data_IF_025173456303
#
_entry.id   IF_025173456303
#
_cell.length_a   1.000
_cell.length_b   1.000
_cell.length_c   1.000
_cell.angle_alpha   90.00
_cell.angle_beta   90.00
_cell.angle_gamma   90.00
#
_symmetry.space_group_name_H-M   'P 1'
#
loop_
_entity.id
_entity.type
_entity.pdbx_description
1 polymer ?
#
# COMPACT_ATOMS: atom_id res chain seq x y z
N UNK A 1 -10.43 4.97 8.46
CA UNK A 1 -11.41 3.56 8.06
C UNK A 1 -12.69 3.89 9.66
N UNK A 2 -12.66 4.62 10.54
CA UNK A 2 -14.02 4.10 11.56
C UNK A 2 -14.96 5.34 11.06
N UNK A 3 -14.16 6.28 11.10
CA UNK A 3 -15.23 7.71 10.60
C UNK A 3 -16.06 7.29 9.14
N UNK A 4 -15.46 6.15 8.14
CA UNK A 4 -15.96 6.16 6.87
C UNK A 4 -16.96 5.01 7.22
N UNK A 5 -16.86 3.95 8.00
CA UNK A 5 -17.91 3.09 8.39
C UNK A 5 -19.08 3.21 9.21
N UNK A 6 -18.93 4.80 10.11
CA UNK A 6 -19.98 5.44 10.78
C UNK A 6 -20.80 6.23 8.94
N UNK A 7 -20.16 6.90 8.42
CA UNK A 7 -20.96 7.64 7.25
C UNK A 7 -21.37 6.34 6.60
N UNK A 8 -21.51 5.13 6.19
CA UNK A 8 -22.20 4.47 5.73
C UNK A 8 -22.86 3.71 6.44
N UNK A 9 -22.97 3.66 7.65
CA UNK A 9 -24.13 3.13 8.48
C UNK A 9 -23.79 1.53 9.11
N UNK A 10 -22.30 1.48 9.17
CA UNK A 10 -21.80 0.21 9.30
C UNK A 10 -21.57 -0.51 11.14
N UNK A 11 -22.47 -0.45 11.49
CA UNK A 11 -22.60 -0.25 13.25
C UNK A 11 -21.78 -1.60 13.71
N UNK A 12 -22.22 -2.58 12.73
CA UNK A 12 -20.89 -4.11 13.44
C UNK A 12 -19.78 -3.67 13.11
N UNK A 13 -18.98 -3.21 12.10
CA UNK A 13 -17.55 -2.68 11.89
C UNK A 13 -17.10 -1.95 13.13
N UNK A 14 -17.86 -0.27 13.00
CA UNK A 14 -17.77 0.38 13.91
C UNK A 14 -17.55 -0.07 15.22
N UNK A 15 -18.48 -1.01 15.57
CA UNK A 15 -17.98 -1.64 17.27
C UNK A 15 -17.01 -2.43 17.14
N UNK A 16 -16.32 -2.85 16.29
CA UNK A 16 -15.41 -3.90 16.24
C UNK A 16 -14.03 -2.82 15.80
N UNK A 17 -14.29 -1.94 15.23
CA UNK A 17 -12.99 -0.84 15.39
C UNK A 17 -12.50 -0.43 17.08
N UNK A 18 -14.14 0.47 17.56
CA UNK A 18 -13.80 0.92 18.44
C UNK A 18 -13.42 -0.12 20.03
N UNK A 19 -14.01 -1.35 19.68
CA UNK A 19 -12.96 -2.47 20.41
C UNK A 19 -11.33 -2.51 20.38
N UNK A 20 -11.26 -2.23 19.04
CA UNK A 20 -9.93 -2.64 18.87
C UNK A 20 -9.12 -1.57 18.46
N UNK A 21 -9.00 -0.46 19.23
CA UNK A 21 -7.67 0.60 18.08
C UNK A 21 -6.71 0.55 18.10
N UNK A 22 -5.71 1.09 16.98
CA UNK A 22 -4.34 1.03 16.89
C UNK A 22 -3.79 1.79 18.73
N UNK A 23 -2.38 1.69 18.04
CA UNK A 23 -1.33 2.34 18.92
C UNK A 23 -0.72 3.01 17.95
N UNK A 24 0.25 3.51 18.89
CA UNK A 24 1.37 4.48 18.20
C UNK A 24 2.89 3.75 18.36
N UNK A 25 3.16 2.86 19.38
CA UNK A 25 3.99 1.86 19.37
C UNK A 25 4.17 0.67 19.10
N UNK A 26 4.77 -0.13 18.60
CA UNK A 26 5.51 -1.35 18.08
C UNK A 26 5.63 -2.63 19.32
N UNK A 27 5.20 -3.54 19.33
CA UNK A 27 3.82 -4.19 18.43
C UNK A 27 2.45 -3.74 18.57
N UNK A 28 1.85 -3.32 17.31
CA UNK A 28 0.76 -3.24 16.93
C UNK A 28 -0.18 -4.46 17.91
N UNK A 29 -1.77 -3.93 17.92
CA UNK A 29 -2.44 -5.01 19.11
C UNK A 29 -2.68 -5.82 18.11
N UNK A 30 -2.91 -7.08 18.19
CA UNK A 30 -3.13 -8.14 17.89
C UNK A 30 -4.52 -8.38 17.86
N UNK A 31 -5.74 -7.37 18.08
CA UNK A 31 -6.89 -7.32 18.17
C UNK A 31 -7.30 -6.56 17.18
N UNK A 32 -6.66 -5.19 16.83
CA UNK A 32 -6.42 -4.20 15.30
C UNK A 32 -6.03 -5.01 14.05
N UNK A 33 -4.82 -6.04 14.33
CA UNK A 33 -4.34 -6.72 13.24
C UNK A 33 -5.36 -7.29 12.55
N UNK A 34 -5.86 -8.55 13.50
CA UNK A 34 -7.28 -9.40 13.40
C UNK A 34 -8.24 -8.72 12.38
N UNK A 35 -8.72 -6.78 12.62
CA UNK A 35 -9.53 -6.79 12.10
C UNK A 35 -9.43 -6.16 10.76
N UNK A 36 -8.07 -5.08 10.88
CA UNK A 36 -8.05 -4.50 9.94
C UNK A 36 -7.63 -4.66 8.64
N UNK A 37 -7.39 -5.87 8.11
CA UNK A 37 -7.32 -5.86 6.63
C UNK A 37 -8.76 -6.34 5.92
N UNK A 38 -9.49 -6.64 6.86
CA UNK A 38 -11.47 -7.14 6.59
C UNK A 38 -11.71 -5.50 6.53
N UNK A 39 -11.06 -4.84 7.67
CA UNK A 39 -11.81 -3.29 7.61
C UNK A 39 -11.62 -2.98 6.20
N UNK A 40 -10.39 -3.04 5.70
CA UNK A 40 -9.65 -2.24 4.55
C UNK A 40 -10.30 -2.67 3.51
N UNK A 41 -10.37 -3.73 3.35
CA UNK A 41 -11.03 -4.24 1.92
C UNK A 41 -12.66 -4.46 1.57
N UNK A 42 -13.17 -3.97 2.71
CA UNK A 42 -14.83 -3.95 2.66
C UNK A 42 -14.78 -2.30 1.84
N UNK A 43 -13.80 -1.30 2.08
CA UNK A 43 -13.70 -0.20 2.12
C UNK A 43 -13.47 0.44 0.50
N UNK A 44 -13.01 -0.47 -0.41
CA UNK A 44 -12.17 -0.81 -0.71
C UNK A 44 -10.66 0.24 -0.95
N UNK A 45 -10.02 0.60 0.38
CA UNK A 45 -9.21 1.27 0.65
C UNK A 45 -7.91 0.12 1.27
N UNK A 46 -7.62 -0.80 0.40
CA UNK A 46 -6.82 -2.04 0.36
C UNK A 46 -5.63 -2.42 -0.52
N UNK A 47 -5.73 -3.58 -0.59
CA UNK A 47 -4.84 -4.09 -2.57
C UNK A 47 -5.01 -3.19 -3.34
N UNK A 48 -6.70 -3.35 -3.69
CA UNK A 48 -6.79 -2.51 -4.90
C UNK A 48 -8.50 -1.85 -4.45
N UNK A 49 -9.01 -0.75 -4.91
CA UNK A 49 -10.23 -0.38 -4.78
C UNK A 49 -11.30 -1.07 -4.98
N UNK A 50 -11.36 -1.97 -5.84
CA UNK A 50 -12.30 -2.74 -6.07
C UNK A 50 -12.27 -4.45 -5.26
N UNK A 51 -11.17 -4.51 -5.11
CA UNK A 51 -11.09 -5.87 -4.00
C UNK A 51 -11.59 -6.14 -3.18
N UNK A 52 -12.86 -7.18 -2.39
CA UNK A 52 -13.58 -6.84 -1.68
C UNK A 52 -12.93 -8.11 -0.64
N UNK A 53 -11.92 -9.47 -1.14
CA UNK A 53 -11.52 -10.57 -0.44
C UNK A 53 -10.06 -10.78 -1.33
N UNK A 54 -9.07 -10.47 0.21
CA UNK A 54 -7.55 -10.98 -0.46
C UNK A 54 -8.08 -12.26 -0.70
N UNK A 55 -8.60 -13.35 -0.44
CA UNK A 55 -8.56 -14.70 -1.02
C UNK A 55 -8.88 -14.86 -2.67
N UNK A 56 -9.77 -14.31 -2.91
CA UNK A 56 -10.66 -13.88 -4.30
C UNK A 56 -9.79 -13.33 -5.50
N UNK A 57 -9.23 -12.23 -4.61
CA UNK A 57 -8.55 -10.94 -5.18
C UNK A 57 -6.75 -11.54 -5.30
N UNK A 58 -6.16 -12.12 -4.55
CA UNK A 58 -5.13 -12.29 -4.56
C UNK A 58 -4.86 -13.61 -4.57
N UNK A 59 -4.66 -14.36 -3.93
CA UNK A 59 -4.14 -15.96 -3.23
C UNK A 59 -4.66 -16.62 -4.39
N UNK A 60 -6.67 -16.41 -4.83
CA UNK A 60 -6.71 -17.73 -5.96
C UNK A 60 -5.86 -17.01 -7.56
N UNK A 61 -6.01 -15.68 -7.57
CA UNK A 61 -5.32 -15.97 -8.49
C UNK A 61 -3.82 -15.96 -8.88
N UNK A 62 -2.87 -15.66 -7.80
CA UNK A 62 -1.41 -16.10 -7.72
C UNK A 62 -1.47 -17.55 -7.60
N UNK A 63 -2.69 -18.58 -7.08
CA UNK A 63 -2.79 -19.97 -7.13
C UNK A 63 -3.26 -20.49 -8.90
N UNK A 64 -3.97 -20.04 -9.54
CA UNK A 64 -4.56 -20.55 -10.57
C UNK A 64 -3.31 -19.80 -11.39
N UNK A 65 -2.27 -18.66 -11.38
CA UNK A 65 -1.29 -18.62 -12.20
C UNK A 65 -0.75 -19.48 -13.28
N UNK A 66 -0.31 -19.93 -14.05
CA UNK A 66 0.81 -20.87 -15.33
C UNK A 66 1.99 -20.05 -14.75
N UNK A 67 2.56 -19.05 -14.71
CA UNK A 67 3.96 -18.40 -14.38
C UNK A 67 4.47 -19.13 -13.27
N UNK A 68 3.89 -19.67 -12.46
CA UNK A 68 4.49 -20.24 -11.07
C UNK A 68 4.18 -22.13 -11.40
N UNK A 69 5.61 -22.61 -10.66
CA UNK A 69 5.25 -23.95 -10.24
C UNK A 69 4.48 -24.25 -8.89
N UNK A 70 4.38 -25.64 -8.61
CA UNK A 70 3.45 -25.89 -7.53
C UNK A 70 4.54 -25.52 -6.55
N UNK A 71 5.77 -25.87 -6.41
CA UNK A 71 6.88 -25.62 -5.54
C UNK A 71 6.91 -24.45 -5.39
N UNK A 72 7.00 -22.90 -6.38
CA UNK A 72 7.20 -21.75 -5.87
C UNK A 72 5.56 -21.25 -5.18
N UNK A 73 4.69 -21.49 -5.36
CA UNK A 73 3.57 -21.20 -5.36
C UNK A 73 3.34 -21.13 -3.70
N UNK A 74 3.59 -22.88 -3.01
CA UNK A 74 3.90 -23.27 -2.07
C UNK A 74 5.21 -22.46 -1.21
N UNK A 75 6.02 -22.33 -1.37
CA UNK A 75 7.56 -21.65 -1.11
C UNK A 75 6.92 -19.85 -0.65
N UNK A 76 6.47 -19.27 -1.69
CA UNK A 76 5.36 -17.95 -1.67
C UNK A 76 4.79 -17.78 -0.39
N UNK A 77 4.38 -18.49 0.16
CA UNK A 77 3.64 -18.37 1.40
C UNK A 77 3.95 -18.71 2.41
N UNK A 78 5.11 -19.54 2.53
CA UNK A 78 5.46 -20.15 3.64
C UNK A 78 6.95 -19.20 3.90
N UNK A 79 7.19 -18.18 2.68
CA UNK A 79 8.17 -16.93 2.91
C UNK A 79 7.56 -16.39 3.35
N UNK A 80 6.23 -15.80 3.24
CA UNK A 80 5.34 -14.36 3.40
C UNK A 80 5.49 -15.11 5.03
N UNK A 81 4.52 -16.15 5.19
CA UNK A 81 4.69 -16.11 6.81
C UNK A 81 5.81 -16.52 7.53
N UNK A 82 6.90 -16.58 7.30
CA UNK A 82 8.23 -16.46 8.19
C UNK A 82 8.48 -15.11 8.29
N UNK A 83 8.68 -14.63 7.02
CA UNK A 83 9.00 -13.35 7.09
C UNK A 83 8.06 -12.25 7.87
N UNK A 84 6.71 -12.45 8.04
CA UNK A 84 6.03 -11.72 8.71
C UNK A 84 6.23 -11.64 9.61
N UNK A 85 6.65 -12.67 10.58
CA UNK A 85 6.99 -13.09 12.14
C UNK A 85 7.89 -12.07 12.48
N UNK A 86 9.11 -12.44 11.48
CA UNK A 86 10.59 -11.98 12.00
C UNK A 86 10.65 -10.51 11.52
N UNK A 87 10.16 -9.97 10.48
CA UNK A 87 10.72 -8.45 10.25
C UNK A 87 9.17 -7.39 10.33
N UNK A 88 8.25 -7.96 10.67
CA UNK A 88 7.04 -7.14 10.92
C UNK A 88 7.09 -5.55 11.72
N UNK A 89 7.60 -6.06 12.34
CA UNK A 89 7.92 -5.10 13.90
C UNK A 89 9.00 -3.91 13.43
N UNK A 90 10.03 -5.08 13.08
CA UNK A 90 11.29 -4.08 12.75
C UNK A 90 10.76 -2.75 11.70
N UNK A 91 10.12 -3.25 10.48
CA UNK A 91 9.61 -2.40 9.51
C UNK A 91 8.48 -1.14 9.70
N UNK A 92 7.69 -1.47 10.93
CA UNK A 92 6.99 -0.56 11.88
C UNK A 92 8.01 0.01 12.37
N UNK A 93 9.04 -0.03 13.20
CA UNK A 93 10.12 0.64 14.10
C UNK A 93 11.24 1.65 13.00
N UNK A 94 11.17 1.21 11.25
CA UNK A 94 12.26 1.73 11.06
C UNK A 94 11.30 3.09 10.34
N UNK A 95 12.18 4.36 11.04
CA UNK A 95 11.59 5.87 10.05
C UNK A 95 12.57 5.84 9.07
N UNK A 96 12.71 5.80 7.97
CA UNK A 96 13.00 6.40 6.83
C UNK A 96 13.11 7.85 6.21
N UNK A 97 11.87 8.68 7.33
CA UNK A 97 12.69 9.89 7.22
C UNK A 97 13.75 10.78 7.80
N UNK A 98 14.23 9.88 8.44
CA UNK A 98 15.27 10.03 9.60
C UNK A 98 16.66 9.39 8.99
N UNK A 99 16.41 8.07 8.45
CA UNK A 99 17.29 7.11 7.92
C UNK A 99 17.75 7.56 6.23
N UNK A 100 16.81 8.04 5.20
CA UNK A 100 16.99 7.74 4.04
C UNK A 100 16.23 9.13 3.44
N UNK A 101 17.46 10.15 3.91
CA UNK A 101 17.19 11.73 3.65
C UNK A 101 17.75 11.96 2.33
N UNK A 102 18.17 11.44 1.99
CA UNK A 102 19.22 11.53 0.45
C UNK A 102 19.22 10.46 -0.06
N UNK A 103 19.02 10.71 -1.88
CA UNK A 103 19.42 9.39 -3.11
C UNK A 103 20.22 9.88 -4.13
N UNK A 104 21.36 9.20 -4.60
CA UNK A 104 21.84 9.60 -5.57
C UNK A 104 21.10 9.49 -6.85
N UNK A 105 19.98 8.73 -6.90
CA UNK A 105 19.24 8.25 -8.03
C UNK A 105 17.83 8.87 -7.91
N UNK A 106 17.43 9.19 -9.50
CA UNK A 106 15.85 9.22 -9.87
C UNK A 106 14.80 8.72 -8.73
N UNK A 107 14.00 9.05 -8.03
CA UNK A 107 12.81 8.37 -7.36
C UNK A 107 11.19 9.05 -7.99
N UNK A 108 10.42 8.02 -7.89
CA UNK A 108 9.25 8.19 -9.08
C UNK A 108 8.25 7.12 -8.18
N UNK A 109 7.35 7.94 -7.14
CA UNK A 109 6.16 7.57 -6.38
C UNK A 109 5.17 7.53 -7.03
N UNK A 110 4.79 6.25 -7.18
CA UNK A 110 2.94 6.00 -7.41
C UNK A 110 1.93 5.59 -6.65
N UNK A 111 1.11 6.27 -6.52
CA UNK A 111 0.33 6.17 -4.95
C UNK A 111 -1.19 6.25 -5.30
N UNK A 112 -2.13 5.90 -4.84
CA UNK A 112 -3.23 5.63 -4.79
C UNK A 112 -4.25 6.56 -3.82
N UNK A 113 -5.26 7.42 -4.40
CA UNK A 113 -5.86 8.34 -3.22
C UNK A 113 -6.48 7.32 -2.48
N UNK A 114 -7.01 6.03 -2.60
CA UNK A 114 -7.62 5.18 -1.62
C UNK A 114 -6.88 4.29 -0.53
N UNK A 115 -5.26 4.33 -0.76
CA UNK A 115 -4.51 3.47 -0.22
C UNK A 115 -4.36 4.21 1.10
N UNK A 116 -5.48 3.21 2.12
CA UNK A 116 -5.30 3.44 3.60
C UNK A 116 -3.89 2.22 4.22
N UNK A 117 -2.94 1.54 3.24
CA UNK A 117 -1.84 0.62 3.53
C UNK A 117 -0.54 1.41 4.37
N UNK A 118 -0.87 2.23 3.00
CA UNK A 118 0.24 3.45 3.40
C UNK A 118 -0.54 4.37 3.08
N UNK A 119 -0.58 5.42 3.87
CA UNK A 119 -1.66 6.72 3.61
C UNK A 119 -0.58 7.84 2.37
N UNK A 120 -1.40 8.56 1.95
CA UNK A 120 -0.62 9.73 0.44
C UNK A 120 0.08 10.58 1.65
N UNK A 121 -0.98 11.43 2.45
CA UNK A 121 -0.53 12.55 3.41
C UNK A 121 1.26 11.81 3.84
N UNK A 122 1.35 10.82 4.57
CA UNK A 122 2.71 10.99 5.23
C UNK A 122 3.62 10.12 4.14
N UNK A 123 3.46 9.63 2.86
CA UNK A 123 4.15 9.52 2.02
C UNK A 123 4.47 10.43 0.91
N UNK A 124 3.58 11.59 1.13
CA UNK A 124 4.25 12.81 0.16
C UNK A 124 4.79 13.47 1.36
N UNK A 125 4.46 14.15 2.64
CA UNK A 125 5.44 14.33 3.53
C UNK A 125 6.69 13.80 3.52
N UNK A 126 6.98 12.52 3.58
CA UNK A 126 8.27 12.03 3.27
C UNK A 126 9.04 12.62 1.83
N UNK A 127 7.77 12.18 0.50
CA UNK A 127 8.20 12.69 -0.47
C UNK A 127 9.08 14.44 -0.66
N UNK A 128 8.31 14.74 -0.10
CA UNK A 128 8.57 16.59 -0.11
C UNK A 128 10.18 16.73 0.55
N UNK A 129 10.31 15.93 1.40
CA UNK A 129 11.76 16.13 2.37
C UNK A 129 12.64 15.30 2.13
N UNK A 130 12.90 14.20 1.09
CA UNK A 130 13.40 13.74 0.34
C UNK A 130 14.70 13.99 -0.93
N UNK A 131 16.10 14.03 -0.43
CA UNK A 131 16.74 14.69 -1.75
C UNK A 131 16.78 13.87 -2.96
N UNK A 132 16.75 14.27 -3.96
CA UNK A 132 17.00 13.20 -5.16
C UNK A 132 17.58 14.08 -6.16
N UNK A 133 18.25 13.79 -7.48
CA UNK A 133 18.28 14.41 -8.64
C UNK A 133 17.33 14.80 -9.61
N UNK A 134 16.29 14.00 -9.10
CA UNK A 134 15.01 14.04 -9.92
C UNK A 134 14.15 13.01 -9.41
N UNK A 135 12.86 13.84 -9.02
CA UNK A 135 11.61 13.33 -7.91
C UNK A 135 10.23 13.32 -8.59
N UNK A 136 9.73 12.56 -8.62
CA UNK A 136 7.97 12.59 -9.03
C UNK A 136 6.85 11.73 -8.12
N UNK A 137 6.24 12.73 -7.71
CA UNK A 137 4.74 11.88 -7.08
C UNK A 137 4.09 11.89 -7.90
N UNK A 138 2.79 10.67 -8.13
CA UNK A 138 1.65 10.57 -9.09
C UNK A 138 0.91 9.89 -8.67
N UNK A 139 -0.60 10.98 -8.33
CA UNK A 139 -1.37 10.54 -7.66
C UNK A 139 -2.55 9.60 -8.76
N UNK A 140 -2.97 8.38 -8.27
CA UNK A 140 -4.01 7.58 -9.11
C UNK A 140 -5.35 7.37 -8.06
N UNK A 141 -5.88 8.25 -9.05
CA UNK A 141 -6.99 9.21 -9.03
C UNK A 141 -8.36 7.67 -8.27
N UNK A 142 -8.45 6.46 -9.15
CA UNK A 142 -8.79 5.52 -9.25
C UNK A 142 -8.42 4.35 -8.62
N UNK A 143 -7.30 4.78 -7.58
CA UNK A 143 -6.33 3.52 -7.38
C UNK A 143 -6.64 3.49 -5.81
N UNK A 144 -6.46 2.29 -5.61
CA UNK A 144 -5.75 2.23 -4.01
C UNK A 144 -4.06 1.60 -3.80
N UNK A 145 -3.69 0.66 -3.17
CA UNK A 145 -2.42 0.00 -3.02
C UNK A 145 -1.74 -0.01 -4.45
N UNK A 146 -2.53 -0.36 -5.39
CA UNK A 146 -2.06 -1.30 -6.25
C UNK A 146 -2.72 -0.58 -7.83
N UNK A 147 -1.75 1.10 -7.93
CA UNK A 147 -2.20 1.91 -9.23
C UNK A 147 -1.71 0.70 -10.62
N UNK A 148 -0.72 -0.01 -10.58
CA UNK A 148 -0.27 -0.79 -11.61
C UNK A 148 -1.54 -2.12 -12.20
N UNK A 149 -2.35 -2.47 -11.47
CA UNK A 149 -3.14 -2.83 -11.95
C UNK A 149 -4.96 -1.95 -12.20
N UNK A 150 -4.92 -1.21 -11.39
CA UNK A 150 -6.18 -0.50 -11.54
C UNK A 150 -5.98 0.52 -12.95
N UNK A 151 -4.80 1.62 -12.34
CA UNK A 151 -4.80 2.35 -13.76
C UNK A 151 -3.73 1.91 -14.50
N UNK A 152 -3.61 1.03 -15.75
CA UNK A 152 -2.06 0.76 -15.73
C UNK A 152 -1.37 1.11 -17.12
N UNK A 153 -2.80 1.66 -17.85
CA UNK A 153 -2.23 2.97 -19.21
C UNK A 153 -1.74 4.36 -18.51
N UNK A 154 -2.21 5.19 -17.35
CA UNK A 154 -1.24 5.65 -16.63
C UNK A 154 -0.08 5.62 -16.39
N UNK A 155 0.16 4.29 -15.69
CA UNK A 155 1.45 3.90 -15.05
C UNK A 155 2.37 3.45 -16.69
N UNK A 156 2.22 3.20 -16.99
CA UNK A 156 2.85 2.99 -18.52
C UNK A 156 3.03 4.50 -19.34
N UNK A 157 2.02 5.26 -19.56
CA UNK A 157 2.24 6.49 -20.04
C UNK A 157 3.79 7.51 -18.66
N UNK A 158 3.56 6.90 -17.69
CA UNK A 158 4.26 7.90 -16.69
C UNK A 158 5.83 7.02 -16.89
N UNK A 159 5.61 5.44 -16.67
CA UNK A 159 7.15 4.59 -17.02
C UNK A 159 7.77 5.57 -18.37
N UNK A 160 6.93 5.38 -19.70
CA UNK A 160 7.43 5.77 -20.71
C UNK A 160 8.35 7.37 -20.81
N UNK A 161 7.43 8.17 -20.15
CA UNK A 161 7.62 9.57 -20.41
C UNK A 161 8.72 10.48 -19.54
N UNK A 162 8.69 9.96 -18.17
CA UNK A 162 8.84 10.37 -16.93
C UNK A 162 10.28 9.16 -16.62
N UNK A 163 9.96 7.85 -16.45
CA UNK A 163 10.51 7.15 -15.79
C UNK A 163 11.80 6.92 -16.49
N UNK A 164 11.76 6.53 -17.94
CA UNK A 164 12.76 6.65 -19.03
C UNK A 164 13.66 7.27 -19.16
N UNK A 165 12.59 8.38 -19.20
CA UNK A 165 12.85 10.07 -20.06
C UNK A 165 13.90 10.41 -18.71
N UNK A 166 14.01 9.94 -17.29
CA UNK A 166 14.82 10.85 -16.48
C UNK A 166 14.07 12.07 -16.41
N UNK A 167 12.78 11.86 -16.56
CA UNK A 167 12.18 13.33 -16.10
C UNK A 167 11.12 13.49 -15.33
N UNK A 168 10.22 14.26 -14.52
CA UNK A 168 9.02 14.42 -14.07
C UNK A 168 7.80 14.98 -14.56
N UNK A 169 7.88 15.40 -16.16
CA UNK A 169 7.18 16.38 -16.90
C UNK A 169 5.41 15.99 -16.21
N UNK A 170 5.03 15.09 -16.19
CA UNK A 170 3.42 14.21 -15.74
C UNK A 170 3.35 13.94 -14.07
N UNK A 171 4.55 14.39 -13.43
CA UNK A 171 4.55 14.94 -11.61
C UNK A 171 3.31 15.68 -11.17
N UNK A 172 2.90 15.78 -10.10
CA UNK A 172 2.07 16.83 -9.36
C UNK A 172 3.09 17.97 -9.31
N UNK A 173 2.46 19.28 -9.85
CA UNK A 173 3.15 20.15 -9.39
C UNK A 173 3.27 20.51 -8.04
N UNK A 174 4.44 21.34 -7.72
CA UNK A 174 4.62 21.75 -6.46
C UNK A 174 4.05 23.30 -6.20
#
# INVERSE_FOLDING_TARGET
MLKRFREIGDAGMVRRLESAPPTMSVPLPASYLAIRDKAMHRLGVGTTHRMRSVIMGVFLPSWLSPDYTVTEKINIWRGKVFLDGLLWNKILATDLTTTVTTVAIPVYFFHGIHDYTVTRLETKAYFDALKAPVKGFYTFQQSAHSPMFEEPEKMRQIIEQDVLGGTNSLAEQR
#
